data_IF_347035380963
#
_entry.id   IF_347035380963
#
_cell.length_a   1.000
_cell.length_b   1.000
_cell.length_c   1.000
_cell.angle_alpha   90.00
_cell.angle_beta   90.00
_cell.angle_gamma   90.00
#
_symmetry.space_group_name_H-M   'P 1'
#
loop_
_entity.id
_entity.type
_entity.pdbx_description
1 polymer ?
#
# COMPACT_ATOMS: atom_id res chain seq x y z
N UNK A 1 -12.57 -14.00 -15.74
CA UNK A 1 -12.72 -14.05 -14.08
C UNK A 1 -13.74 -13.33 -13.32
N UNK A 2 -13.99 -13.82 -12.09
CA UNK A 2 -15.20 -13.16 -11.63
C UNK A 2 -14.59 -11.79 -10.99
N UNK A 3 -15.21 -10.68 -10.71
CA UNK A 3 -14.86 -9.75 -10.09
C UNK A 3 -14.23 -10.02 -8.44
N UNK A 4 -13.75 -9.66 -7.81
CA UNK A 4 -12.65 -9.94 -6.78
C UNK A 4 -13.59 -8.86 -5.56
N UNK A 5 -14.12 -9.44 -4.90
CA UNK A 5 -14.35 -8.55 -3.56
C UNK A 5 -13.81 -7.92 -2.47
N UNK A 6 -13.39 -6.86 -2.16
CA UNK A 6 -12.51 -5.98 -1.16
C UNK A 6 -12.39 -6.77 0.28
N UNK A 7 -13.23 -7.31 0.75
CA UNK A 7 -13.14 -7.96 1.91
C UNK A 7 -12.33 -9.55 2.19
N UNK A 8 -11.83 -9.72 0.91
CA UNK A 8 -10.81 -11.12 0.43
C UNK A 8 -9.50 -10.37 0.53
N UNK A 9 -9.49 -8.94 0.82
CA UNK A 9 -7.75 -8.54 0.47
C UNK A 9 -7.53 -8.65 1.61
N UNK A 10 -5.93 -9.32 1.90
CA UNK A 10 -5.24 -9.38 2.78
C UNK A 10 -3.82 -8.37 2.68
N UNK A 11 -3.66 -7.85 3.93
CA UNK A 11 -2.90 -6.36 3.53
C UNK A 11 -1.87 -6.70 4.89
N UNK A 12 -0.90 -7.06 4.52
CA UNK A 12 0.52 -7.51 5.65
C UNK A 12 1.29 -6.53 5.83
N UNK A 13 1.93 -6.27 7.23
CA UNK A 13 2.74 -5.18 7.38
C UNK A 13 3.56 -5.22 8.61
N UNK A 14 5.22 -6.00 8.14
CA UNK A 14 5.63 -6.37 8.79
C UNK A 14 5.92 -7.75 9.77
N UNK A 15 5.05 -8.85 8.86
CA UNK A 15 4.66 -10.04 9.34
C UNK A 15 3.75 -9.46 10.06
N UNK A 16 2.78 -8.74 10.13
CA UNK A 16 1.45 -8.82 11.21
C UNK A 16 0.04 -8.05 9.93
N UNK A 17 -1.12 -9.41 9.79
CA UNK A 17 -2.07 -9.07 9.20
C UNK A 17 -3.22 -8.04 9.67
N UNK A 18 -3.22 -7.08 8.80
CA UNK A 18 -4.12 -6.07 9.19
C UNK A 18 -5.91 -6.05 8.98
N UNK A 19 -5.91 -7.37 8.13
CA UNK A 19 -7.55 -7.99 7.38
C UNK A 19 -8.27 -7.12 8.46
N UNK A 20 -8.41 -7.80 9.67
CA UNK A 20 -9.50 -7.31 10.57
C UNK A 20 -9.78 -6.11 11.13
N UNK A 21 -8.50 -5.08 10.82
CA UNK A 21 -9.00 -3.47 11.27
C UNK A 21 -9.41 -2.67 9.81
N UNK A 22 -8.97 -3.07 8.74
CA UNK A 22 -9.06 -2.00 7.35
C UNK A 22 -10.08 -2.25 7.28
N UNK A 23 -10.89 -0.62 6.78
CA UNK A 23 -12.35 -0.84 6.14
C UNK A 23 -11.56 -0.10 4.77
N UNK A 24 -10.76 0.34 4.32
CA UNK A 24 -10.44 1.23 3.04
C UNK A 24 -8.97 0.83 2.64
N UNK A 25 -8.30 -0.07 1.67
CA UNK A 25 -6.38 0.32 1.24
C UNK A 25 -6.41 1.37 -0.06
N UNK A 26 -5.57 1.91 -0.60
CA UNK A 26 -5.73 2.15 -1.77
C UNK A 26 -4.08 2.05 -2.08
N UNK A 27 -3.59 0.94 -3.38
CA UNK A 27 -1.98 0.98 -3.91
C UNK A 27 -2.52 2.32 -4.88
N UNK A 28 -1.26 2.85 -4.76
CA UNK A 28 -1.06 3.80 -6.08
C UNK A 28 0.34 3.48 -6.51
N UNK A 29 0.01 3.43 -8.09
CA UNK A 29 1.64 3.49 -8.67
C UNK A 29 1.65 4.95 -9.52
N UNK A 30 2.89 5.05 -9.55
CA UNK A 30 2.33 6.81 -10.42
C UNK A 30 4.05 6.69 -11.04
N UNK A 31 4.25 5.97 -12.26
CA UNK A 31 5.21 6.51 -13.19
C UNK A 31 5.68 7.79 -13.51
N UNK A 32 6.81 8.30 -13.22
CA UNK A 32 7.46 9.74 -14.06
C UNK A 32 7.25 9.48 -15.47
N UNK A 33 6.95 10.54 -16.69
CA UNK A 33 6.96 10.49 -17.08
C UNK A 33 7.41 11.82 -18.58
N UNK A 34 8.68 11.55 -18.36
CA UNK A 34 9.63 12.96 -18.68
C UNK A 34 9.10 12.88 -20.69
N UNK A 35 9.55 14.55 -21.13
CA UNK A 35 8.97 14.83 -22.16
C UNK A 35 10.41 14.81 -23.01
N UNK A 36 10.34 13.95 -23.84
CA UNK A 36 11.67 14.28 -24.60
C UNK A 36 11.55 14.50 -26.22
N UNK A 37 10.67 15.91 -26.48
CA UNK A 37 10.40 15.96 -27.88
C UNK A 37 11.71 16.67 -28.99
N UNK A 38 11.56 16.32 -30.06
CA UNK A 38 12.53 16.51 -31.20
C UNK A 38 11.76 17.22 -32.33
N UNK A 39 12.63 18.39 -32.35
CA UNK A 39 12.08 19.24 -33.35
C UNK A 39 11.74 19.31 -34.77
N UNK A 40 10.96 17.80 -34.99
CA UNK A 40 10.54 17.28 -35.98
C UNK A 40 9.04 16.67 -35.50
N UNK A 41 8.97 16.78 -34.06
CA UNK A 41 7.79 16.04 -33.49
C UNK A 41 6.68 16.96 -34.12
N UNK A 42 5.32 16.17 -34.36
CA UNK A 42 4.36 17.35 -34.27
C UNK A 42 3.58 17.01 -33.03
N UNK A 43 3.92 16.76 -31.91
CA UNK A 43 3.28 16.32 -30.71
C UNK A 43 4.18 16.01 -29.37
N UNK A 44 4.08 15.90 -28.16
CA UNK A 44 4.59 15.49 -27.43
C UNK A 44 5.06 13.84 -27.13
N UNK A 45 6.66 13.82 -27.45
CA UNK A 45 7.07 12.43 -26.70
C UNK A 45 7.59 12.40 -25.70
N UNK A 46 7.06 10.77 -24.91
CA UNK A 46 6.67 11.01 -23.78
C UNK A 46 8.09 9.39 -23.78
N UNK A 47 9.07 9.49 -22.50
CA UNK A 47 9.61 7.85 -22.08
C UNK A 47 8.67 8.17 -20.84
N UNK A 48 9.02 6.40 -20.07
CA UNK A 48 9.08 5.96 -19.06
C UNK A 48 10.24 6.23 -17.93
N UNK A 49 10.29 6.59 -16.56
CA UNK A 49 11.33 7.27 -16.06
C UNK A 49 10.96 6.00 -15.26
N UNK A 50 11.48 6.31 -13.76
CA UNK A 50 11.61 5.57 -12.33
C UNK A 50 9.90 5.46 -11.94
N UNK A 51 9.20 5.10 -10.78
CA UNK A 51 7.88 5.30 -10.37
C UNK A 51 8.25 5.71 -9.37
N UNK A 52 7.17 6.37 -8.74
CA UNK A 52 6.73 6.41 -7.03
C UNK A 52 5.41 5.58 -6.90
N UNK A 53 5.63 5.19 -5.46
CA UNK A 53 4.63 4.21 -4.89
C UNK A 53 3.75 4.33 -3.56
N UNK A 54 2.82 4.35 -3.28
CA UNK A 54 2.34 4.27 -1.79
C UNK A 54 1.19 3.78 -1.72
N UNK A 55 1.15 3.53 -0.34
CA UNK A 55 -0.27 2.48 -0.15
C UNK A 55 -0.93 3.57 1.09
N UNK A 56 -2.22 3.96 1.07
CA UNK A 56 -3.08 5.08 2.19
C UNK A 56 -3.83 3.19 2.65
N UNK A 57 -3.78 3.51 4.21
CA UNK A 57 -4.82 2.22 4.33
C UNK A 57 -5.42 2.97 5.89
N UNK A 58 -6.41 2.73 5.79
CA UNK A 58 -7.58 3.16 6.93
C UNK A 58 -8.53 2.54 7.55
N UNK A 59 -8.95 2.54 8.67
CA UNK A 59 -9.85 1.07 9.42
C UNK A 59 -9.96 1.82 11.00
N UNK A 60 -10.59 1.07 11.63
CA UNK A 60 -10.92 0.66 13.35
C UNK A 60 -9.96 0.37 14.07
N UNK A 61 -9.25 1.16 15.38
CA UNK A 61 -8.25 0.92 15.73
C UNK A 61 -8.50 -0.17 17.21
N UNK A 62 -7.84 -1.02 17.04
CA UNK A 62 -7.78 -1.79 18.36
C UNK A 62 -7.27 -1.79 19.55
N UNK A 63 -5.91 -1.22 19.07
CA UNK A 63 -5.11 -0.86 19.98
C UNK A 63 -3.95 -2.04 20.63
N UNK A 64 -4.43 -3.06 20.08
CA UNK A 64 -3.99 -4.41 20.64
C UNK A 64 -2.49 -4.21 20.82
N UNK A 65 -1.77 -5.34 21.72
CA UNK A 65 -0.46 -5.38 20.89
C UNK A 65 -0.07 -6.26 19.76
N UNK A 66 0.13 -6.11 18.89
CA UNK A 66 0.59 -6.68 17.53
C UNK A 66 -0.58 -6.40 16.92
N UNK A 67 -1.35 -5.55 16.66
CA UNK A 67 -2.14 -5.18 15.82
C UNK A 67 -2.01 -3.91 14.78
N UNK A 68 -3.22 -3.34 14.40
CA UNK A 68 -2.86 -2.05 13.22
C UNK A 68 -2.14 -0.82 14.15
N UNK A 69 -2.59 -0.87 15.30
CA UNK A 69 -1.58 0.83 16.29
C UNK A 69 -0.19 0.30 16.69
N UNK A 70 0.30 -0.75 17.13
CA UNK A 70 1.44 -0.78 17.18
C UNK A 70 2.54 -1.17 16.01
N UNK A 71 1.79 -1.98 15.04
CA UNK A 71 2.97 -2.32 13.86
C UNK A 71 3.16 -0.69 12.95
N UNK A 72 1.98 -0.39 12.46
CA UNK A 72 1.76 1.49 11.65
C UNK A 72 2.57 2.32 12.56
N UNK A 73 2.62 2.37 13.89
CA UNK A 73 3.38 3.63 14.91
C UNK A 73 4.72 2.73 14.65
N UNK A 74 5.20 1.89 14.83
CA UNK A 74 6.65 1.00 14.77
C UNK A 74 7.13 1.52 13.63
N UNK A 75 6.30 0.93 12.29
CA UNK A 75 6.95 1.76 11.16
C UNK A 75 7.34 3.02 10.61
N UNK A 76 6.14 3.84 11.46
CA UNK A 76 6.59 4.97 11.41
C UNK A 76 7.84 5.73 12.21
N UNK A 77 8.34 5.09 13.05
CA UNK A 77 9.70 5.09 13.75
C UNK A 77 11.04 4.61 12.98
N UNK A 78 10.81 3.59 12.16
CA UNK A 78 11.77 2.86 11.96
C UNK A 78 12.22 3.67 9.92
N UNK A 79 13.56 4.49 10.13
CA UNK A 79 13.54 5.04 9.30
C UNK A 79 14.38 3.99 7.76
N UNK A 80 14.52 2.60 7.90
CA UNK A 80 14.75 1.76 7.07
C UNK A 80 13.34 1.20 6.41
N UNK A 81 12.57 1.53 7.23
CA UNK A 81 11.08 0.61 6.90
C UNK A 81 10.83 -0.32 6.84
N UNK A 82 10.07 -1.16 6.40
CA UNK A 82 8.87 -2.80 6.54
C UNK A 82 8.53 -3.34 5.41
N UNK A 83 9.13 -4.57 5.30
CA UNK A 83 8.07 -5.19 4.11
C UNK A 83 6.42 -5.17 4.46
N UNK A 84 6.02 -4.97 3.50
CA UNK A 84 4.40 -4.58 3.39
C UNK A 84 3.99 -5.94 1.89
N UNK A 85 3.48 -6.45 2.18
CA UNK A 85 2.33 -7.20 0.98
C UNK A 85 0.98 -6.71 0.76
N UNK A 86 0.48 -6.32 -0.26
CA UNK A 86 -0.81 -6.00 -0.61
C UNK A 86 -1.60 -7.60 -1.86
N UNK A 87 -2.17 -8.43 -1.09
CA UNK A 87 -2.75 -8.93 -2.17
C UNK A 87 -4.48 -9.19 -2.36
N UNK A 88 -4.68 -8.41 -2.92
CA UNK A 88 -6.26 -8.27 -3.46
C UNK A 88 -7.17 -9.39 -2.96
N UNK A 89 -6.73 -10.80 -2.95
CA UNK A 89 -7.60 -11.70 -4.00
C UNK A 89 -7.45 -11.89 -2.31
N UNK A 90 -6.60 -12.42 -1.46
CA UNK A 90 -6.94 -12.94 -0.51
C UNK A 90 -6.12 -14.51 -0.39
N UNK A 91 -5.45 -14.98 -1.58
CA UNK A 91 -4.91 -16.21 -2.11
C UNK A 91 -3.50 -16.50 -1.30
N UNK A 92 -3.02 -17.79 -0.70
CA UNK A 92 -2.46 -17.77 0.21
C UNK A 92 -1.17 -17.95 -1.17
N UNK A 93 -1.06 -17.91 -1.87
CA UNK A 93 -0.38 -18.38 -3.45
C UNK A 93 -0.34 -16.74 -4.88
N UNK A 94 0.84 -16.35 -4.99
CA UNK A 94 0.59 -15.56 -5.92
C UNK A 94 0.58 -16.83 -7.05
N UNK A 95 -0.29 -16.24 -8.33
CA UNK A 95 -0.57 -16.65 -9.25
C UNK A 95 -0.50 -15.57 -10.54
N UNK A 96 -0.98 -15.88 -11.82
CA UNK A 96 -1.10 -14.70 -13.04
C UNK A 96 -2.18 -13.89 -12.85
N UNK A 97 -3.26 -14.71 -12.37
CA UNK A 97 -4.77 -13.77 -11.89
C UNK A 97 -5.09 -13.54 -10.05
N UNK A 98 -4.01 -13.79 -9.27
CA UNK A 98 -4.00 -13.24 -8.22
C UNK A 98 -2.60 -12.71 -7.41
N UNK A 99 -1.97 -11.36 -8.34
CA UNK A 99 -0.95 -11.13 -8.24
C UNK A 99 -0.97 -10.69 -6.26
N UNK A 100 0.18 -10.63 -6.15
CA UNK A 100 0.91 -10.40 -5.02
C UNK A 100 1.26 -8.56 -5.17
N UNK A 101 1.68 -7.83 -4.43
CA UNK A 101 2.53 -6.34 -4.52
C UNK A 101 3.20 -6.45 -3.41
N UNK A 102 4.30 -6.99 -3.27
CA UNK A 102 5.22 -6.98 -2.28
C UNK A 102 6.47 -5.60 -2.23
N UNK A 103 6.93 -4.85 -1.58
CA UNK A 103 7.49 -4.12 -1.53
C UNK A 103 7.98 -3.64 0.29
N UNK A 104 9.55 -2.86 0.11
CA UNK A 104 9.80 -2.62 1.52
C UNK A 104 8.68 -0.83 1.33
N UNK A 105 8.56 -0.45 2.40
CA UNK A 105 8.03 1.25 2.47
C UNK A 105 8.17 1.87 3.84
N UNK A 106 8.05 2.72 4.26
CA UNK A 106 8.37 3.68 5.47
C UNK A 106 7.10 4.63 5.62
N UNK A 107 6.40 4.30 6.54
CA UNK A 107 5.57 5.52 6.90
C UNK A 107 5.85 6.79 6.77
N UNK A 108 5.34 7.24 6.25
CA UNK A 108 5.15 8.99 5.75
C UNK A 108 4.09 9.57 6.65
N UNK A 109 3.15 9.36 7.09
CA UNK A 109 1.71 9.70 8.49
C UNK A 109 1.31 8.48 8.79
N UNK A 110 0.96 8.97 10.21
CA UNK A 110 0.02 7.94 11.00
C UNK A 110 -0.82 8.82 11.73
N UNK A 111 -2.15 8.95 11.74
CA UNK A 111 -2.87 9.55 12.80
C UNK A 111 -4.07 8.71 13.09
N UNK A 112 -4.46 8.77 14.17
CA UNK A 112 -5.50 8.52 15.07
C UNK A 112 -6.85 9.53 15.10
N UNK A 113 -7.72 9.48 14.64
CA UNK A 113 -8.71 9.94 14.98
C UNK A 113 -10.53 9.57 15.82
N UNK A 114 -11.36 10.23 16.40
CA UNK A 114 -12.99 9.88 16.61
C UNK A 114 -13.17 11.07 17.49
N UNK A 115 -14.56 10.99 17.35
CA UNK A 115 -15.98 11.44 17.59
C UNK A 115 -16.30 11.00 19.21
N UNK A 116 -16.79 11.88 19.99
CA UNK A 116 -17.04 11.13 21.18
C UNK A 116 -18.40 10.82 20.95
N UNK A 117 -18.13 9.67 21.15
CA UNK A 117 -19.49 8.85 20.86
C UNK A 117 -19.47 7.55 19.78
N UNK A 118 -17.79 8.00 18.90
CA UNK A 118 -18.01 7.24 17.69
C UNK A 118 -16.89 6.45 17.52
N UNK A 119 -16.15 5.20 16.98
CA UNK A 119 -15.39 4.41 16.96
C UNK A 119 -13.94 5.67 16.75
N UNK A 120 -13.17 4.68 17.07
CA UNK A 120 -11.50 5.27 17.16
C UNK A 120 -11.12 4.52 15.49
N UNK A 121 -10.73 5.72 15.31
CA UNK A 121 -10.14 5.38 13.62
C UNK A 121 -8.45 5.49 13.22
N UNK A 122 -7.86 4.75 12.58
CA UNK A 122 -6.82 5.67 12.19
C UNK A 122 -6.18 5.32 10.53
N UNK A 123 -5.60 6.16 10.39
CA UNK A 123 -5.29 6.57 8.96
C UNK A 123 -3.65 6.13 8.75
N UNK A 124 -2.81 5.89 7.85
CA UNK A 124 -1.12 5.81 7.83
C UNK A 124 -1.26 5.96 6.15
N UNK A 125 -0.68 6.92 5.78
CA UNK A 125 0.12 6.61 4.44
C UNK A 125 1.60 6.45 4.33
N UNK A 126 1.78 5.07 3.98
CA UNK A 126 3.29 4.33 3.30
C UNK A 126 3.65 4.78 2.01
N UNK A 127 5.40 4.94 2.06
CA UNK A 127 5.57 5.11 1.29
C UNK A 127 6.92 4.73 0.32
N UNK A 128 6.71 4.08 -1.17
CA UNK A 128 7.89 3.25 -1.32
C UNK A 128 9.12 3.39 -1.03
N UNK A 129 9.83 2.55 -0.73
CA UNK A 129 11.26 2.76 -0.36
C UNK A 129 12.42 1.78 -1.41
N UNK A 130 11.65 0.98 -2.06
CA UNK A 130 12.75 -0.02 -2.88
C UNK A 130 11.96 -0.17 -4.27
N UNK A 131 11.91 -1.28 -5.23
CA UNK A 131 11.27 -1.74 -5.87
C UNK A 131 10.13 -2.39 -5.81
N UNK A 132 8.55 -2.19 -6.15
CA UNK A 132 7.73 -2.97 -5.88
C UNK A 132 7.76 -3.93 -7.04
N UNK A 133 7.38 -5.32 -6.34
CA UNK A 133 7.22 -6.82 -6.89
C UNK A 133 5.83 -6.97 -7.21
N UNK A 134 5.51 -6.87 -8.10
CA UNK A 134 4.45 -7.50 -8.49
C UNK A 134 4.36 -9.42 -8.48
N UNK A 135 4.48 -9.83 -8.14
CA UNK A 135 4.45 -11.33 -7.84
C UNK A 135 3.33 -12.24 -8.82
N UNK A 136 3.58 -12.92 -9.34
CA UNK A 136 3.09 -13.82 -9.96
C UNK A 136 3.70 -15.48 -10.40
N UNK A 137 3.00 -16.31 -10.48
CA UNK A 137 3.09 -17.73 -10.55
C UNK A 137 3.76 -17.67 -12.37
#
# INVERSE_FOLDING_TARGET
>A
MAKQPAKNANIMVDAVVLEDDIDNFSLTVTPEVPVVTALSDAGPRRVVGNYDYSLDISGANDFAAGQSDATLFNLCSDAAGGPVGVDPTGAAVATASDPHYDGTYMCSSYKISGAVGGRIDFAATLVGTSALVRAVA
#
